data_IF_193701024198
#
_entry.id   IF_193701024198
#
_cell.length_a   1.000
_cell.length_b   1.000
_cell.length_c   1.000
_cell.angle_alpha   90.00
_cell.angle_beta   90.00
_cell.angle_gamma   90.00
#
_symmetry.space_group_name_H-M   'P 1'
#
loop_
_entity.id
_entity.type
_entity.pdbx_description
1 polymer ?
#
# COMPACT_ATOMS: atom_id res chain seq x y z
N UNK A 1 46.84 -44.30 29.56
CA UNK A 1 45.39 -43.44 28.73
C UNK A 1 45.29 -44.04 27.81
N UNK A 2 43.74 -44.69 28.59
CA UNK A 2 43.01 -45.13 27.01
C UNK A 2 41.79 -45.29 28.06
N UNK A 3 40.63 -44.47 28.13
CA UNK A 3 39.56 -44.27 28.64
C UNK A 3 38.78 -45.56 27.71
N UNK A 4 37.93 -45.72 28.40
CA UNK A 4 36.54 -46.88 28.19
C UNK A 4 35.39 -45.84 27.39
N UNK A 5 34.99 -46.02 26.68
CA UNK A 5 33.21 -46.06 26.80
C UNK A 5 32.80 -47.11 25.54
N UNK A 6 31.77 -47.79 25.98
CA UNK A 6 30.76 -49.14 26.26
C UNK A 6 29.70 -48.24 24.69
N UNK A 7 29.08 -49.53 24.06
CA UNK A 7 27.59 -49.61 23.64
C UNK A 7 26.50 -48.92 23.96
N UNK A 8 25.34 -48.43 23.68
CA UNK A 8 24.70 -48.77 23.20
C UNK A 8 23.30 -48.05 22.08
N UNK A 9 22.75 -50.00 22.14
CA UNK A 9 21.80 -49.16 20.84
C UNK A 9 20.71 -48.30 20.89
N UNK A 10 20.14 -48.20 19.72
CA UNK A 10 18.42 -47.07 19.61
C UNK A 10 17.87 -48.28 18.90
N UNK A 11 16.64 -48.79 18.96
CA UNK A 11 15.73 -49.79 18.87
C UNK A 11 14.94 -49.23 17.98
N UNK A 12 14.18 -49.84 16.76
CA UNK A 12 13.20 -49.71 15.45
C UNK A 12 12.16 -50.10 16.65
N UNK A 13 11.27 -49.30 16.66
CA UNK A 13 9.43 -49.71 16.78
C UNK A 13 8.46 -49.19 15.96
N UNK A 14 8.46 -49.77 14.94
CA UNK A 14 6.58 -49.41 14.08
C UNK A 14 5.53 -49.61 14.27
N UNK A 15 4.68 -48.63 14.11
CA UNK A 15 3.19 -49.34 13.93
C UNK A 15 2.32 -48.54 15.39
N UNK A 16 1.03 -48.27 14.98
CA UNK A 16 -0.13 -48.40 14.78
C UNK A 16 -0.99 -47.05 14.28
N UNK A 17 -1.86 -47.74 12.95
CA UNK A 17 -2.56 -46.45 12.73
C UNK A 17 -4.01 -46.17 13.39
N UNK A 18 -4.44 -45.26 13.47
CA UNK A 18 -5.36 -45.02 13.87
C UNK A 18 -6.73 -43.70 13.26
N UNK A 19 -7.27 -44.45 12.67
CA UNK A 19 -8.10 -43.66 11.51
C UNK A 19 -9.21 -42.71 12.51
N UNK A 20 -9.17 -41.63 12.35
CA UNK A 20 -10.20 -40.73 13.12
C UNK A 20 -11.13 -40.07 12.15
N UNK A 21 -12.40 -40.90 11.63
CA UNK A 21 -12.97 -40.49 10.86
C UNK A 21 -14.20 -39.74 11.24
N UNK A 22 -14.05 -38.34 11.24
CA UNK A 22 -15.29 -37.16 11.75
C UNK A 22 -16.07 -37.28 10.61
N UNK A 23 -17.02 -37.58 11.02
CA UNK A 23 -18.35 -37.54 10.04
C UNK A 23 -18.95 -36.57 10.19
N UNK A 24 -18.82 -35.55 8.96
CA UNK A 24 -19.67 -33.76 8.65
C UNK A 24 -21.26 -34.51 8.40
N UNK A 25 -22.22 -34.58 9.24
CA UNK A 25 -23.20 -34.16 8.93
C UNK A 25 -23.61 -33.44 8.16
N UNK A 26 -24.35 -33.77 7.15
CA UNK A 26 -24.79 -32.12 6.52
C UNK A 26 -26.28 -32.29 6.39
N UNK A 27 -26.96 -31.42 7.37
CA UNK A 27 -28.00 -30.48 7.89
C UNK A 27 -28.49 -29.58 6.93
N UNK A 28 -29.11 -29.88 5.66
CA UNK A 28 -30.05 -28.72 5.09
C UNK A 28 -31.09 -28.54 5.59
N UNK A 29 -31.57 -27.73 5.99
CA UNK A 29 -32.85 -26.93 5.83
C UNK A 29 -33.30 -25.37 5.03
N UNK A 30 -34.47 -25.66 4.30
CA UNK A 30 -34.36 -24.41 4.10
C UNK A 30 -35.13 -22.90 4.70
N UNK A 31 -34.48 -21.61 4.21
CA UNK A 31 -35.30 -20.78 4.98
C UNK A 31 -35.86 -19.74 3.20
N UNK A 32 -37.02 -19.94 2.95
CA UNK A 32 -37.65 -19.55 1.51
C UNK A 32 -37.88 -17.72 1.58
N UNK A 33 -37.36 -17.16 0.92
CA UNK A 33 -38.10 -15.89 0.24
C UNK A 33 -37.55 -15.31 -0.65
N UNK A 34 -37.84 -15.43 -2.06
CA UNK A 34 -38.17 -14.95 -3.54
C UNK A 34 -37.35 -13.77 -3.26
N UNK A 35 -36.91 -13.59 -4.41
CA UNK A 35 -36.45 -12.12 -5.80
C UNK A 35 -37.28 -11.44 -5.52
N UNK A 36 -36.94 -10.17 -6.12
CA UNK A 36 -36.77 -9.55 -7.40
C UNK A 36 -35.04 -8.74 -7.34
N UNK A 37 -34.10 -9.49 -8.68
CA UNK A 37 -33.95 -9.29 -9.83
C UNK A 37 -34.39 -8.32 -10.38
N UNK A 38 -33.20 -6.56 -9.84
CA UNK A 38 -33.36 -5.79 -10.64
C UNK A 38 -32.16 -5.54 -10.89
N UNK A 39 -31.56 -5.77 -12.33
CA UNK A 39 -30.37 -5.00 -13.13
C UNK A 39 -30.62 -3.42 -12.99
N UNK A 40 -29.38 -2.63 -12.52
CA UNK A 40 -29.37 -1.72 -12.85
C UNK A 40 -28.08 -1.35 -13.26
N UNK A 41 -27.38 -1.36 -14.38
CA UNK A 41 -26.62 -0.75 -15.23
C UNK A 41 -26.80 1.10 -15.47
N UNK A 42 -26.07 1.58 -14.00
CA UNK A 42 -25.74 3.12 -13.95
C UNK A 42 -24.49 3.01 -13.39
N UNK A 43 -23.30 3.00 -14.89
CA UNK A 43 -21.91 3.87 -14.54
C UNK A 43 -22.17 4.68 -14.51
N UNK A 44 -21.43 5.10 -13.00
CA UNK A 44 -21.36 6.42 -12.44
C UNK A 44 -20.47 6.87 -12.75
N UNK A 45 -20.35 7.72 -14.06
CA UNK A 45 -18.65 8.47 -13.87
C UNK A 45 -19.27 9.86 -13.47
N UNK A 46 -19.26 9.82 -12.03
CA UNK A 46 -19.07 11.30 -11.35
C UNK A 46 -17.14 11.20 -11.12
N UNK A 47 -17.26 12.56 -12.28
CA UNK A 47 -16.07 13.68 -12.03
C UNK A 47 -16.28 14.16 -10.91
N UNK A 48 -15.74 14.19 -9.90
CA UNK A 48 -15.96 15.27 -8.43
C UNK A 48 -14.68 16.63 -8.51
N UNK A 49 -15.32 17.46 -9.13
CA UNK A 49 -14.24 18.60 -9.20
C UNK A 49 -14.20 19.13 -7.85
N UNK A 50 -13.13 19.68 -7.30
CA UNK A 50 -12.72 20.49 -6.11
C UNK A 50 -13.05 21.90 -6.23
N UNK A 51 -14.23 22.14 -5.32
CA UNK A 51 -14.07 23.56 -5.15
C UNK A 51 -13.36 24.58 -4.01
N UNK A 52 -12.77 25.46 -4.27
CA UNK A 52 -12.12 25.99 -3.28
C UNK A 52 -12.36 27.27 -2.84
N UNK A 53 -11.62 27.92 -1.73
CA UNK A 53 -11.81 29.00 -1.15
C UNK A 53 -11.06 30.20 -1.55
N UNK A 54 -11.81 31.57 -2.21
CA UNK A 54 -11.00 32.49 -2.80
C UNK A 54 -9.54 32.85 -1.90
N UNK A 55 -8.45 32.61 -2.43
CA UNK A 55 -6.74 33.05 -2.36
C UNK A 55 -5.88 31.73 -1.38
N UNK A 56 -6.31 30.58 -1.68
CA UNK A 56 -5.13 29.41 -0.94
C UNK A 56 -5.47 28.42 -1.58
N UNK A 57 -4.33 27.53 -1.44
CA UNK A 57 -3.93 26.47 -2.27
C UNK A 57 -5.10 25.26 -1.73
N UNK A 58 -5.46 24.22 -2.76
CA UNK A 58 -6.25 23.06 -3.09
C UNK A 58 -5.78 21.93 -2.17
N UNK A 59 -4.66 21.64 -2.40
CA UNK A 59 -4.02 20.44 -1.99
C UNK A 59 -2.41 20.92 -1.20
N UNK A 60 -2.39 20.59 0.41
CA UNK A 60 -1.83 21.23 1.35
C UNK A 60 -0.85 20.05 1.62
N UNK A 61 -0.01 19.94 1.87
CA UNK A 61 1.58 19.76 2.54
C UNK A 61 0.82 18.66 4.11
N UNK A 62 0.82 17.37 4.42
CA UNK A 62 0.01 17.04 5.56
C UNK A 62 1.58 16.70 6.18
N UNK A 63 1.98 16.97 7.51
CA UNK A 63 3.27 16.52 8.42
C UNK A 63 3.19 15.31 8.34
N UNK A 64 2.57 14.45 8.11
CA UNK A 64 2.66 13.07 7.43
C UNK A 64 3.80 13.12 6.36
N UNK A 65 3.49 13.30 5.25
CA UNK A 65 4.12 13.12 3.94
C UNK A 65 5.60 14.42 3.91
N UNK A 66 5.48 14.73 5.39
CA UNK A 66 7.08 15.28 5.23
C UNK A 66 8.45 15.04 5.62
N UNK A 67 8.34 13.79 6.45
CA UNK A 67 8.90 12.49 6.14
C UNK A 67 9.70 12.39 4.47
N UNK A 68 9.20 12.20 3.91
CA UNK A 68 9.17 12.12 2.36
C UNK A 68 10.74 12.99 2.00
N UNK A 69 10.36 14.18 2.62
CA UNK A 69 10.84 15.25 1.94
C UNK A 69 12.43 15.04 2.93
N UNK A 70 12.22 15.49 4.50
CA UNK A 70 13.13 15.35 5.56
C UNK A 70 13.72 14.72 6.42
N UNK A 71 13.43 13.23 6.06
CA UNK A 71 14.24 12.21 7.19
C UNK A 71 15.00 10.85 5.97
N UNK A 72 16.11 11.24 6.01
CA UNK A 72 17.19 10.66 5.36
C UNK A 72 16.77 8.94 5.27
N UNK A 73 16.26 8.72 6.62
CA UNK A 73 16.07 6.98 7.00
C UNK A 73 14.82 6.90 6.55
N UNK A 74 14.07 7.52 6.12
CA UNK A 74 12.59 7.07 5.17
C UNK A 74 13.04 6.20 4.01
N UNK A 75 12.04 4.81 4.05
CA UNK A 75 11.93 3.86 2.73
C UNK A 75 11.02 4.27 2.26
N UNK A 76 11.28 3.92 0.53
CA UNK A 76 10.34 4.13 -0.16
C UNK A 76 10.64 5.11 -1.22
N UNK A 77 10.04 5.85 -1.35
CA UNK A 77 9.97 7.80 -2.41
C UNK A 77 10.88 8.72 -1.88
N UNK A 78 11.97 8.67 -1.72
CA UNK A 78 12.81 10.12 -1.36
C UNK A 78 12.40 11.70 -2.41
N UNK A 79 11.97 12.46 -1.67
CA UNK A 79 11.81 13.71 -2.89
C UNK A 79 12.88 14.84 -2.32
N UNK A 80 13.83 15.25 -2.83
CA UNK A 80 14.76 16.11 -2.55
C UNK A 80 14.47 17.54 -3.47
N UNK A 81 13.56 17.92 -2.77
CA UNK A 81 12.82 19.19 -3.14
C UNK A 81 12.01 19.88 -2.04
N UNK A 82 12.05 21.44 -2.16
CA UNK A 82 11.78 21.92 -1.18
C UNK A 82 9.77 21.92 -1.12
N UNK A 83 9.79 21.42 -0.24
CA UNK A 83 8.12 21.38 0.29
C UNK A 83 7.33 21.73 0.31
N UNK A 84 7.42 23.36 0.12
CA UNK A 84 6.16 24.46 -0.33
C UNK A 84 6.37 24.30 -1.66
N UNK A 85 7.48 24.33 -2.37
CA UNK A 85 7.47 24.57 -3.91
C UNK A 85 7.04 23.29 -4.61
N UNK A 86 7.26 22.53 -4.14
CA UNK A 86 6.26 21.55 -4.44
C UNK A 86 4.79 21.17 -4.17
N UNK A 87 4.26 21.73 -3.32
CA UNK A 87 3.06 21.91 -3.07
C UNK A 87 2.32 23.27 -4.05
N UNK A 88 3.26 24.18 -4.14
CA UNK A 88 2.88 24.90 -5.09
C UNK A 88 2.66 24.55 -6.58
N UNK A 89 4.15 23.81 -6.59
CA UNK A 89 4.05 23.20 -8.19
C UNK A 89 2.63 21.65 -9.08
N UNK A 90 2.75 20.97 -6.90
CA UNK A 90 1.64 20.57 -7.67
C UNK A 90 0.12 21.03 -7.69
N UNK A 91 -0.06 22.60 -6.82
CA UNK A 91 -1.38 23.04 -7.16
C UNK A 91 -1.68 23.84 -8.46
N UNK A 92 -0.17 23.76 -8.93
CA UNK A 92 -0.35 24.78 -10.55
C UNK A 92 -0.59 23.43 -11.55
N UNK A 93 -0.11 22.14 -11.32
CA UNK A 93 -0.49 21.35 -12.54
C UNK A 93 -1.82 20.80 -12.31
N UNK A 94 -2.18 20.66 -11.31
CA UNK A 94 -3.54 20.24 -10.73
C UNK A 94 -4.65 21.13 -11.04
N UNK A 95 -4.27 22.67 -11.02
CA UNK A 95 -5.38 23.16 -11.62
C UNK A 95 -5.26 23.41 -13.08
N UNK A 96 -3.93 23.49 -13.77
CA UNK A 96 -4.31 22.92 -15.43
C UNK A 96 -4.70 21.78 -15.68
N UNK A 97 -4.61 20.86 -14.74
CA UNK A 97 -5.05 19.91 -15.47
C UNK A 97 -7.23 19.79 -15.29
N UNK A 98 -7.35 20.60 -14.66
CA UNK A 98 -9.00 21.02 -14.22
C UNK A 98 -9.49 20.71 -12.98
N UNK A 99 -8.37 20.47 -12.07
CA UNK A 99 -9.05 20.10 -10.37
C UNK A 99 -9.46 18.71 -10.58
N UNK A 100 -8.97 17.81 -11.61
CA UNK A 100 -9.61 16.48 -11.29
C UNK A 100 -9.01 15.05 -10.89
N UNK A 101 -9.54 14.78 -9.97
CA UNK A 101 -8.96 13.85 -8.71
C UNK A 101 -9.45 12.92 -9.00
N UNK A 102 -8.53 11.60 -9.20
CA UNK A 102 -8.67 9.84 -9.32
C UNK A 102 -9.33 9.73 -7.86
N UNK A 103 -10.10 8.61 -7.95
CA UNK A 103 -10.30 7.76 -6.75
C UNK A 103 -9.99 7.09 -6.67
N UNK A 104 -9.54 6.87 -5.26
CA UNK A 104 -8.74 5.92 -4.24
C UNK A 104 -9.41 4.90 -3.64
N UNK A 105 -8.59 3.50 -2.70
CA UNK A 105 -9.29 3.33 -2.30
C UNK A 105 -10.59 3.38 -1.18
N UNK A 106 -10.87 4.61 -0.89
CA UNK A 106 -11.93 4.53 0.20
C UNK A 106 -12.35 6.07 -0.67
N UNK A 107 -13.65 6.60 -0.32
CA UNK A 107 -13.95 8.13 -0.41
C UNK A 107 -13.82 9.36 -0.08
N UNK A 108 -12.18 8.72 1.21
CA UNK A 108 -11.64 10.04 1.75
C UNK A 108 -10.31 9.72 1.06
N UNK A 109 -10.16 9.30 0.07
CA UNK A 109 -8.81 9.04 -0.58
C UNK A 109 -8.85 9.42 -2.10
N UNK A 110 -8.12 10.57 -2.50
CA UNK A 110 -7.83 10.74 -3.95
C UNK A 110 -6.46 10.63 -4.34
N UNK A 111 -6.65 10.48 -5.64
CA UNK A 111 -5.28 10.92 -6.58
C UNK A 111 -5.14 11.62 -7.56
N UNK A 112 -4.07 12.77 -7.48
CA UNK A 112 -3.06 12.92 -8.49
C UNK A 112 -2.05 12.97 -9.20
N UNK A 113 -2.03 12.71 -10.28
CA UNK A 113 -1.23 11.97 -11.00
C UNK A 113 -0.29 13.05 -11.93
N UNK A 114 1.24 13.57 -11.50
CA UNK A 114 1.70 14.73 -11.71
C UNK A 114 2.72 14.23 -13.06
N UNK A 115 3.56 14.67 -13.78
CA UNK A 115 4.89 14.49 -14.45
C UNK A 115 5.72 14.89 -13.15
N UNK A 116 6.60 13.67 -13.34
CA UNK A 116 7.81 13.85 -12.38
C UNK A 116 8.96 15.65 -12.53
N UNK A 117 8.14 16.77 -12.00
CA UNK A 117 9.10 17.94 -12.15
C UNK A 117 10.50 18.09 -10.98
N UNK A 118 10.56 16.62 -10.31
CA UNK A 118 11.20 17.20 -9.15
C UNK A 118 12.75 16.01 -9.48
N UNK A 119 12.78 15.35 -10.32
CA UNK A 119 13.75 14.45 -10.33
C UNK A 119 14.10 13.79 -9.80
N UNK A 120 12.78 12.82 -9.01
CA UNK A 120 12.56 11.95 -8.30
C UNK A 120 12.77 10.18 -8.85
N UNK A 121 13.84 9.38 -8.40
CA UNK A 121 13.74 8.36 -9.03
C UNK A 121 12.78 6.96 -8.37
N UNK A 122 12.60 6.25 -9.45
CA UNK A 122 11.56 5.41 -9.22
C UNK A 122 11.64 4.39 -8.07
N UNK A 123 10.54 4.21 -7.19
CA UNK A 123 10.84 3.56 -6.15
C UNK A 123 10.26 2.02 -6.05
N UNK A 124 10.15 1.82 -7.22
CA UNK A 124 9.65 0.32 -7.73
C UNK A 124 10.86 -0.21 -9.31
N UNK A 125 11.19 -1.16 -8.88
CA UNK A 125 11.90 -1.66 -10.43
C UNK A 125 11.87 -2.99 -10.93
N UNK A 126 11.72 -2.97 -12.15
CA UNK A 126 11.29 -4.15 -12.52
C UNK A 126 12.09 -5.39 -12.76
N UNK A 127 12.01 -6.76 -12.31
CA UNK A 127 12.58 -7.85 -12.35
C UNK A 127 13.20 -8.30 -13.88
N UNK A 128 14.28 -8.49 -13.73
CA UNK A 128 15.00 -8.94 -15.35
C UNK A 128 15.67 -10.29 -14.59
N UNK A 129 16.46 -11.12 -15.79
CA UNK A 129 17.10 -12.02 -15.33
C UNK A 129 18.82 -11.32 -14.98
N UNK A 130 19.00 -10.17 -15.29
CA UNK A 130 19.83 -10.11 -15.01
C UNK A 130 19.92 -8.82 -13.38
N UNK A 131 19.19 -8.69 -13.36
CA UNK A 131 18.88 -8.30 -11.73
C UNK A 131 17.96 -9.26 -10.94
N UNK A 132 17.36 -9.91 -11.14
CA UNK A 132 16.91 -11.46 -10.52
C UNK A 132 17.73 -11.87 -8.86
N UNK A 133 18.27 -11.73 -9.58
CA UNK A 133 19.65 -12.37 -8.53
C UNK A 133 20.46 -11.38 -7.28
N UNK A 134 20.07 -10.12 -7.40
CA UNK A 134 19.81 -9.25 -6.64
C UNK A 134 18.58 -8.50 -5.48
N UNK A 135 18.14 -9.61 -6.25
CA UNK A 135 16.69 -9.32 -4.49
C UNK A 135 17.14 -10.39 -3.46
N UNK A 136 16.89 -9.30 -2.48
CA UNK A 136 16.55 -10.05 -1.11
C UNK A 136 15.02 -10.23 -0.51
N UNK A 137 15.27 -11.25 0.41
CA UNK A 137 14.20 -11.30 1.20
C UNK A 137 13.92 -11.77 2.44
N UNK A 138 13.00 -10.67 3.21
CA UNK A 138 13.13 -11.34 4.34
C UNK A 138 11.51 -11.38 5.25
N UNK A 139 11.46 -11.31 6.34
CA UNK A 139 10.28 -11.04 7.40
C UNK A 139 10.20 -9.56 8.11
N UNK A 140 9.50 -8.84 7.66
CA UNK A 140 9.62 -7.11 7.68
C UNK A 140 8.27 -7.12 8.47
N UNK A 141 8.30 -6.09 9.42
CA UNK A 141 7.30 -5.33 10.51
C UNK A 141 7.16 -3.70 10.02
N UNK A 142 6.38 -3.00 9.83
CA UNK A 142 6.31 -1.26 10.28
C UNK A 142 6.55 -1.33 11.57
N UNK A 143 6.06 -1.88 11.77
CA UNK A 143 6.05 -1.39 13.64
C UNK A 143 5.95 -2.74 14.76
N UNK A 144 6.43 -2.60 15.79
CA UNK A 144 6.82 -4.58 16.83
C UNK A 144 5.30 -4.50 17.19
N UNK A 145 4.05 -3.77 16.43
CA UNK A 145 2.65 -4.26 17.07
C UNK A 145 2.04 -5.02 15.40
N UNK A 146 2.74 -4.84 14.54
CA UNK A 146 2.36 -5.40 13.77
C UNK A 146 3.17 -6.98 13.05
N UNK A 147 2.73 -8.22 12.72
CA UNK A 147 2.78 -9.41 12.57
C UNK A 147 3.93 -9.27 11.54
N UNK A 148 5.59 -9.96 11.21
CA UNK A 148 5.91 -9.49 10.18
C UNK A 148 5.34 -10.29 8.95
N UNK A 149 5.73 -9.67 7.67
CA UNK A 149 5.45 -10.15 6.41
C UNK A 149 6.87 -11.04 5.69
N UNK A 150 6.59 -11.85 4.91
CA UNK A 150 7.23 -11.94 4.12
C UNK A 150 7.54 -11.05 3.00
N UNK A 151 8.83 -10.39 2.40
CA UNK A 151 8.95 -9.30 2.04
C UNK A 151 9.97 -9.50 0.60
N UNK A 152 10.13 -8.95 -0.31
CA UNK A 152 11.06 -8.83 -1.14
C UNK A 152 11.18 -7.56 -2.18
N UNK A 153 12.42 -7.19 -1.79
CA UNK A 153 12.98 -5.83 -2.62
C UNK A 153 14.72 -5.86 -2.70
N UNK A 154 14.92 -5.04 -3.98
CA UNK A 154 16.08 -4.63 -4.28
C UNK A 154 16.71 -3.41 -2.89
N UNK A 155 17.98 -4.10 -2.62
CA UNK A 155 18.50 -3.16 -1.91
C UNK A 155 19.01 -1.50 -2.81
N UNK A 156 19.02 -0.17 -2.45
CA UNK A 156 19.55 1.17 -2.39
C UNK A 156 20.65 0.86 -2.87
N UNK A 157 21.13 1.29 -4.06
CA UNK A 157 22.41 1.37 -4.57
C UNK A 157 22.78 -0.04 -4.85
N UNK A 158 22.33 -1.11 -5.12
CA UNK A 158 22.40 -2.46 -6.07
C UNK A 158 21.69 -2.69 -7.41
N UNK A 159 20.74 -1.74 -7.44
CA UNK A 159 20.48 -1.73 -8.95
C UNK A 159 20.15 -0.45 -9.43
N UNK A 160 20.33 -0.02 -10.53
CA UNK A 160 19.66 1.18 -10.94
C UNK A 160 18.44 1.44 -10.76
N UNK A 161 17.76 3.01 -10.73
CA UNK A 161 16.77 3.33 -10.27
C UNK A 161 16.78 4.86 -11.36
N UNK A 162 16.17 4.48 -12.27
CA UNK A 162 15.39 5.57 -13.26
C UNK A 162 15.01 6.70 -12.83
N UNK A 163 15.35 7.76 -13.26
CA UNK A 163 14.05 8.93 -12.80
C UNK A 163 12.42 8.56 -13.04
N UNK A 164 11.95 8.73 -12.00
CA UNK A 164 10.63 8.50 -12.76
C UNK A 164 9.88 9.11 -13.67
N UNK A 165 8.90 9.04 -14.57
CA UNK A 165 7.90 9.73 -15.24
C UNK A 165 7.06 10.48 -14.76
N UNK A 166 6.28 9.84 -13.24
CA UNK A 166 5.25 10.39 -12.95
C UNK A 166 5.16 10.19 -11.44
N UNK A 167 4.68 11.82 -10.61
CA UNK A 167 4.55 11.35 -9.07
C UNK A 167 3.10 10.84 -8.87
N UNK A 168 2.40 10.29 -8.44
CA UNK A 168 1.48 9.76 -7.45
C UNK A 168 1.31 10.46 -6.03
N UNK A 169 0.62 11.89 -6.57
CA UNK A 169 -0.02 12.26 -5.10
C UNK A 169 -1.29 11.66 -4.21
N UNK A 170 -0.71 11.02 -3.42
CA UNK A 170 -1.90 10.73 -2.85
C UNK A 170 -2.52 11.57 -1.58
N UNK A 171 -3.79 11.53 -1.64
CA UNK A 171 -4.42 13.00 -0.95
C UNK A 171 -5.54 12.40 -0.25
N UNK A 172 -5.75 12.78 1.03
CA UNK A 172 -7.00 12.41 1.92
C UNK A 172 -7.15 13.58 2.34
N UNK A 173 -8.87 13.72 2.45
CA UNK A 173 -9.92 14.69 2.66
C UNK A 173 -9.39 15.31 4.03
N UNK A 174 -9.36 16.39 4.16
CA UNK A 174 -9.36 17.18 5.65
C UNK A 174 -9.97 16.66 6.77
N UNK A 175 -11.28 16.54 6.19
CA UNK A 175 -12.03 15.19 7.61
C UNK A 175 -11.92 14.45 7.75
N UNK A 176 -10.65 13.50 6.95
CA UNK A 176 -10.41 11.91 7.46
C UNK A 176 -9.23 12.50 8.10
N UNK A 177 -7.92 13.50 7.91
CA UNK A 177 -6.65 14.25 8.48
C UNK A 177 -6.95 14.01 9.97
N UNK A 178 -8.63 15.07 10.11
CA UNK A 178 -8.61 15.78 11.01
C UNK A 178 -8.96 14.12 12.13
N UNK A 179 -9.65 13.44 11.93
CA UNK A 179 -10.09 11.89 12.75
C UNK A 179 -8.95 11.15 13.06
N UNK A 180 -7.64 11.02 12.30
CA UNK A 180 -6.58 10.23 12.23
C UNK A 180 -5.84 11.34 13.57
N UNK A 181 -5.36 12.50 13.51
CA UNK A 181 -4.60 13.02 13.73
C UNK A 181 -5.30 13.26 15.38
N UNK A 182 -7.28 13.09 15.73
CA UNK A 182 -7.42 13.39 17.07
C UNK A 182 -6.96 12.14 17.51
N UNK A 183 -7.51 10.78 16.56
CA UNK A 183 -7.00 9.69 16.97
C UNK A 183 -5.63 8.95 18.03
N UNK A 184 -4.24 10.27 16.72
CA UNK A 184 -3.49 9.84 17.59
C UNK A 184 -3.07 10.77 18.55
N UNK A 185 -4.13 11.61 19.54
CA UNK A 185 -3.93 12.87 20.60
C UNK A 185 -2.96 14.09 19.71
N UNK A 186 -2.82 14.09 18.50
CA UNK A 186 -1.88 14.86 18.00
C UNK A 186 -2.69 16.28 17.82
N UNK A 187 -2.02 17.68 18.43
CA UNK A 187 -2.48 19.26 18.10
C UNK A 187 -3.34 19.45 16.72
N UNK A 188 -4.65 20.08 16.37
CA UNK A 188 -5.21 20.06 14.74
C UNK A 188 -4.14 21.10 14.11
N UNK A 189 -3.71 20.50 12.93
CA UNK A 189 -3.31 21.79 12.33
C UNK A 189 -4.71 22.17 11.51
N UNK A 190 -4.45 23.83 11.35
CA UNK A 190 -6.14 24.72 11.33
C UNK A 190 -5.50 24.64 9.73
N UNK A 191 -5.66 23.48 8.61
CA UNK A 191 -5.74 23.87 7.64
C UNK A 191 -7.35 23.69 6.75
N UNK A 192 -7.97 24.63 5.98
CA UNK A 192 -9.35 24.55 5.33
C UNK A 192 -9.09 24.39 3.89
N UNK A 193 -7.79 24.15 3.35
CA UNK A 193 -7.92 23.13 2.04
C UNK A 193 -8.70 22.07 2.31
N UNK A 194 -9.66 21.50 1.28
CA UNK A 194 -10.16 20.16 0.78
C UNK A 194 -9.26 19.14 1.60
N UNK A 195 -8.21 19.19 0.35
CA UNK A 195 -7.47 17.27 0.60
C UNK A 195 -5.66 17.84 1.19
N UNK A 196 -5.17 16.98 2.19
CA UNK A 196 -3.96 17.18 2.31
C UNK A 196 -3.07 15.91 1.71
N UNK A 197 -2.22 16.31 0.92
CA UNK A 197 -1.25 15.37 0.56
C UNK A 197 0.06 14.66 1.52
N UNK A 198 -0.77 13.21 1.83
CA UNK A 198 -0.31 12.52 2.60
C UNK A 198 0.56 11.26 1.96
N UNK A 199 1.22 11.29 0.85
CA UNK A 199 2.06 10.70 -0.07
C UNK A 199 2.46 11.36 -1.16
N UNK A 200 3.71 11.11 -1.50
CA UNK A 200 4.34 10.91 -2.50
C UNK A 200 4.38 9.93 -3.60
N UNK A 201 4.19 8.91 -4.59
CA UNK A 201 4.63 7.95 -5.33
C UNK A 201 5.66 8.13 -6.31
N UNK A 202 6.81 7.64 -6.45
CA UNK A 202 7.82 7.76 -7.69
C UNK A 202 7.38 6.70 -9.01
N UNK A 203 6.61 6.64 -9.83
CA UNK A 203 6.46 5.94 -11.04
C UNK A 203 6.40 6.12 -12.62
N UNK A 204 6.20 5.27 -13.22
CA UNK A 204 6.45 5.23 -14.34
C UNK A 204 5.05 5.25 -15.47
N UNK A 205 4.39 5.03 -14.43
CA UNK A 205 2.33 5.33 -15.39
C UNK A 205 2.11 6.24 -14.63
N UNK A 206 1.07 6.68 -15.32
CA UNK A 206 -0.07 8.08 -14.98
C UNK A 206 -1.24 7.76 -14.26
N UNK A 207 -1.21 5.99 -13.33
CA UNK A 207 -2.92 5.89 -12.77
C UNK A 207 -2.10 4.85 -11.44
N UNK A 208 -2.80 4.47 -10.53
CA UNK A 208 -2.25 3.93 -9.34
C UNK A 208 -1.76 2.68 -9.81
N UNK A 209 -0.72 2.03 -9.39
CA UNK A 209 0.02 1.03 -9.10
C UNK A 209 -0.55 0.20 -8.29
N UNK A 210 -1.25 -0.75 -7.96
CA UNK A 210 -1.81 -1.72 -7.30
C UNK A 210 -0.79 -2.15 -6.27
N UNK A 211 -1.55 -1.96 -4.81
CA UNK A 211 -0.90 -2.22 -3.95
C UNK A 211 -0.03 -4.02 -3.70
N UNK A 212 0.74 -3.89 -3.00
CA UNK A 212 1.73 -5.65 -2.65
C UNK A 212 0.42 -6.77 -2.36
N UNK A 213 0.07 -7.90 -3.23
CA UNK A 213 -0.24 -8.43 -2.81
C UNK A 213 -0.62 -8.82 -0.96
N UNK A 214 0.72 -8.69 -0.50
CA UNK A 214 0.74 -9.08 1.03
C UNK A 214 0.45 -7.80 1.72
N UNK A 215 0.26 -6.22 1.42
CA UNK A 215 -0.68 -5.13 1.42
C UNK A 215 -2.00 -5.28 1.62
N UNK A 216 -2.68 -6.35 0.53
CA UNK A 216 -4.11 -7.16 1.06
C UNK A 216 -3.84 -7.85 1.62
N UNK A 217 -3.47 -9.18 2.03
CA UNK A 217 -3.72 -9.81 2.61
C UNK A 217 -3.84 -9.31 3.80
N UNK A 218 -2.77 -8.44 4.37
CA UNK A 218 -2.54 -7.57 5.83
C UNK A 218 -3.92 -6.97 5.66
N UNK A 219 -4.67 -5.94 4.84
CA UNK A 219 -5.43 -5.24 5.17
C UNK A 219 -6.60 -6.08 5.29
N UNK A 220 -6.80 -7.59 5.23
CA UNK A 220 -8.27 -8.53 5.25
C UNK A 220 -8.24 -8.61 6.82
N UNK A 221 -6.81 -8.94 7.19
CA UNK A 221 -6.41 -9.74 8.45
C UNK A 221 -7.31 -8.43 10.06
N UNK A 222 -7.62 -7.40 9.51
CA UNK A 222 -8.04 -6.11 10.48
C UNK A 222 -7.13 -5.44 11.19
N UNK A 223 -7.33 -4.24 11.90
CA UNK A 223 -6.36 -3.20 12.74
C UNK A 223 -5.71 -3.66 13.57
N UNK A 224 -5.97 -4.98 14.29
CA UNK A 224 -5.40 -5.59 15.12
C UNK A 224 -4.09 -6.28 14.62
N UNK A 225 -4.00 -6.62 13.34
CA UNK A 225 -2.84 -7.02 12.87
C UNK A 225 -2.38 -5.53 12.14
N UNK A 226 -2.37 -4.45 11.77
CA UNK A 226 -1.96 -3.11 11.18
C UNK A 226 -2.61 -3.69 9.94
N UNK A 227 -3.41 -3.89 9.81
CA UNK A 227 -4.55 -3.65 8.31
C UNK A 227 -5.52 -2.97 8.11
N UNK A 228 -6.60 -2.41 7.28
CA UNK A 228 -7.71 -1.31 7.46
C UNK A 228 -8.89 -2.28 7.43
N UNK A 229 -8.79 -3.37 7.57
CA UNK A 229 -9.58 -4.04 8.28
C UNK A 229 -10.99 -4.28 6.37
N UNK A 230 -10.25 -3.81 5.29
CA UNK A 230 -10.72 -4.21 3.92
C UNK A 230 -10.87 -5.50 3.60
N UNK A 231 -11.86 -6.37 3.33
CA UNK A 231 -12.03 -7.57 2.90
C UNK A 231 -10.74 -7.59 1.43
N UNK A 232 -11.06 -8.66 1.54
CA UNK A 232 -9.97 -9.26 -0.10
C UNK A 232 -10.83 -8.91 -1.03
N UNK A 233 -10.52 -8.33 -2.04
CA UNK A 233 -11.09 -9.00 -3.43
C UNK A 233 -10.58 -9.36 -4.31
N UNK A 234 -10.90 -10.42 -4.78
CA UNK A 234 -10.18 -11.63 -5.74
C UNK A 234 -9.08 -10.99 -6.73
N UNK A 235 -10.11 -10.10 -7.48
CA UNK A 235 -9.72 -9.64 -8.78
C UNK A 235 -8.50 -8.82 -8.59
N UNK A 236 -8.64 -7.33 -8.18
CA UNK A 236 -7.94 -6.52 -7.58
C UNK A 236 -6.56 -7.36 -7.06
N UNK A 237 -6.90 -8.66 -6.07
CA UNK A 237 -5.55 -9.31 -5.80
C UNK A 237 -4.85 -9.97 -6.87
N UNK A 238 -5.60 -10.28 -7.75
CA UNK A 238 -4.55 -10.83 -9.19
C UNK A 238 -4.00 -9.71 -9.76
N UNK A 239 -4.80 -9.10 -10.36
CA UNK A 239 -4.54 -7.59 -10.80
C UNK A 239 -3.24 -7.09 -10.22
N UNK A 240 -2.79 -7.12 -8.81
CA UNK A 240 -1.59 -6.84 -7.77
C UNK A 240 -0.53 -7.93 -8.16
N UNK A 241 -1.20 -9.24 -8.14
CA UNK A 241 0.08 -10.13 -8.78
C UNK A 241 0.54 -10.16 -9.95
N UNK A 242 -0.20 -10.16 -11.08
CA UNK A 242 0.44 -9.46 -12.20
C UNK A 242 1.49 -8.28 -12.31
N UNK A 243 1.18 -6.94 -11.45
CA UNK A 243 2.28 -6.60 -11.72
C UNK A 243 3.59 -6.99 -10.82
N UNK A 244 3.17 -7.45 -9.35
CA UNK A 244 3.83 -7.13 -8.57
C UNK A 244 4.96 -9.15 -8.80
N UNK A 245 4.58 -9.23 -9.73
CA UNK A 245 4.97 -10.86 -10.25
C UNK A 245 6.86 -10.27 -10.92
N UNK A 246 6.99 -9.60 -11.92
CA UNK A 246 8.18 -9.06 -12.47
C UNK A 246 8.08 -7.37 -11.78
N UNK A 247 8.13 -6.89 -10.90
CA UNK A 247 8.20 -5.37 -9.72
C UNK A 247 8.90 -6.19 -8.28
N UNK A 248 9.69 -4.73 -8.12
CA UNK A 248 10.14 -5.15 -6.60
C UNK A 248 10.37 -3.99 -6.29
N UNK A 249 10.38 -3.54 -4.66
CA UNK A 249 10.39 -2.07 -4.83
C UNK A 249 12.12 -2.18 -4.22
N UNK A 250 12.53 -0.77 -4.17
CA UNK A 250 13.71 -0.49 -3.69
C UNK A 250 13.80 -0.17 -2.43
N UNK A 251 14.55 -0.17 -1.11
CA UNK A 251 14.67 0.00 -0.02
C UNK A 251 16.01 0.78 0.43
#
# INVERSE_FOLDING_TARGET
MGIRAAACSLLFAARASTTCAFRIQAAARPCPLGFPAAASRRGYKSTTTAMSTPGGNELVMDAFAMRQFTDESYTGTKVAYDPQEFEDKVNEVFRAAGGKLEEGYAPFCKHVFVPNFAGVKTSTVKITPENEKLLVTGYEARTSKELPILSRWFESGTVETPEAKFLDIILYSREQIRKETAAMGKEKEDSEAPWGIISVKSQDVDHEIPMQPITMMRNALGKEEGGSGVPLEREKYMQSVEFWRDHAPVK
#
